data_IF_554905833919
#
_entry.id   IF_554905833919
#
_cell.length_a   1.000
_cell.length_b   1.000
_cell.length_c   1.000
_cell.angle_alpha   90.00
_cell.angle_beta   90.00
_cell.angle_gamma   90.00
#
_symmetry.space_group_name_H-M   'P 1'
#
loop_
_entity.id
_entity.type
_entity.pdbx_description
1 polymer ?
#
# COMPACT_ATOMS: atom_id res chain seq x y z
N UNK A 1 -20.92 9.24 8.25
CA UNK A 1 -19.59 8.23 7.93
C UNK A 1 -20.19 7.76 6.30
N UNK A 2 -18.76 8.17 6.13
CA UNK A 2 -18.86 7.61 4.33
C UNK A 2 -19.03 6.38 4.27
N UNK A 3 -20.08 5.25 3.52
CA UNK A 3 -20.32 4.23 3.20
C UNK A 3 -19.11 3.31 2.68
N UNK A 4 -17.99 2.91 3.71
CA UNK A 4 -16.92 2.01 2.73
C UNK A 4 -18.04 1.59 1.68
N UNK A 5 -17.57 1.25 0.02
CA UNK A 5 -17.75 0.70 -0.82
C UNK A 5 -17.12 -0.23 -0.72
N UNK A 6 -17.92 -2.34 -0.41
CA UNK A 6 -17.33 -3.14 -0.30
C UNK A 6 -16.87 -3.62 -2.22
N UNK A 7 -15.41 -4.16 -1.48
CA UNK A 7 -15.49 -4.69 -3.42
C UNK A 7 -16.32 -5.43 -3.13
N UNK A 8 -16.89 -5.86 -4.40
CA UNK A 8 -18.32 -7.03 -4.74
C UNK A 8 -17.86 -6.87 -6.26
N UNK A 9 -18.64 -8.42 -6.70
CA UNK A 9 -17.56 -8.80 -7.84
C UNK A 9 -18.38 -8.08 -9.12
N UNK A 10 -19.05 -7.03 -8.83
CA UNK A 10 -19.55 -6.01 -10.42
C UNK A 10 -18.17 -4.87 -10.03
N UNK A 11 -17.31 -4.70 -8.60
CA UNK A 11 -17.06 -3.77 -8.86
C UNK A 11 -15.12 -4.30 -9.53
N UNK A 12 -14.85 -4.44 -10.31
CA UNK A 12 -13.25 -4.30 -10.64
C UNK A 12 -13.05 -3.31 -11.43
N UNK A 13 -11.59 -2.51 -10.55
CA UNK A 13 -11.08 -1.38 -11.08
C UNK A 13 -10.35 -2.11 -12.14
N UNK A 14 -10.08 -2.94 -12.46
CA UNK A 14 -9.21 -3.88 -13.52
C UNK A 14 -10.23 -3.86 -15.22
N UNK A 15 -11.26 -3.85 -15.22
CA UNK A 15 -11.89 -4.10 -16.17
C UNK A 15 -12.09 -3.12 -17.16
N UNK A 16 -10.43 -2.84 -17.45
CA UNK A 16 -10.60 -1.92 -18.92
C UNK A 16 -10.73 -2.47 -19.99
N UNK A 17 -11.20 -3.84 -19.88
CA UNK A 17 -11.50 -4.16 -21.25
C UNK A 17 -13.10 -4.25 -21.65
N UNK A 18 -13.82 -3.38 -20.18
CA UNK A 18 -15.40 -3.40 -20.66
C UNK A 18 -14.82 -1.94 -21.29
N UNK A 19 -14.43 -1.06 -20.82
CA UNK A 19 -14.03 0.47 -21.51
C UNK A 19 -13.37 0.38 -22.94
N UNK A 20 -12.50 -0.97 -23.39
CA UNK A 20 -12.24 -1.13 -25.17
C UNK A 20 -14.31 -1.66 -25.63
N UNK A 21 -14.40 -2.55 -24.98
CA UNK A 21 -15.34 -2.61 -25.81
C UNK A 21 -16.89 -1.21 -25.90
N UNK A 22 -16.64 -0.48 -24.92
CA UNK A 22 -17.40 0.75 -25.13
C UNK A 22 -17.32 2.60 -25.68
N UNK A 23 -15.56 2.25 -25.84
CA UNK A 23 -14.84 3.92 -26.07
C UNK A 23 -13.95 3.03 -27.06
N UNK A 24 -14.20 1.97 -28.04
CA UNK A 24 -12.64 1.27 -29.04
C UNK A 24 -11.47 1.20 -28.55
N UNK A 25 -11.14 1.70 -27.67
CA UNK A 25 -9.54 2.10 -26.99
C UNK A 25 -9.47 1.68 -25.32
N UNK A 26 -8.27 1.25 -24.82
CA UNK A 26 -7.71 1.08 -23.86
C UNK A 26 -8.01 3.02 -23.21
N UNK A 27 -8.24 2.32 -22.04
CA UNK A 27 -8.32 3.92 -20.95
C UNK A 27 -7.41 3.74 -19.80
N UNK A 28 -7.31 4.95 -19.16
CA UNK A 28 -6.54 4.61 -18.26
C UNK A 28 -7.34 4.81 -16.51
N UNK A 29 -7.68 3.43 -16.08
CA UNK A 29 -8.30 3.28 -14.91
C UNK A 29 -7.92 3.47 -14.04
N UNK A 30 -6.80 3.17 -13.95
CA UNK A 30 -5.80 2.86 -12.27
C UNK A 30 -4.74 3.99 -12.32
N UNK A 31 -4.27 4.51 -11.54
CA UNK A 31 -3.23 5.28 -11.51
C UNK A 31 -2.09 4.59 -9.88
N UNK A 32 -0.89 4.36 -9.88
CA UNK A 32 -0.57 4.04 -8.88
C UNK A 32 0.91 5.07 -8.63
N UNK A 33 0.78 5.82 -7.39
CA UNK A 33 1.81 6.56 -6.92
C UNK A 33 2.63 6.46 -5.89
N UNK A 34 4.06 6.37 -5.93
CA UNK A 34 5.14 6.24 -5.19
C UNK A 34 4.92 7.22 -4.66
N UNK A 35 5.16 7.61 -3.31
CA UNK A 35 5.34 8.80 -2.42
C UNK A 35 6.40 9.15 -1.83
N UNK A 36 6.99 8.07 -1.99
CA UNK A 36 8.41 8.02 -0.71
C UNK A 36 9.06 6.76 -1.58
N UNK A 37 10.62 6.82 -1.35
CA UNK A 37 11.62 5.81 -1.49
C UNK A 37 11.95 4.79 0.09
N UNK A 38 11.62 5.59 1.15
CA UNK A 38 12.13 5.12 2.50
C UNK A 38 10.99 4.44 2.94
N UNK A 39 11.93 2.74 3.27
CA UNK A 39 11.13 2.09 3.61
C UNK A 39 12.13 1.62 5.43
N UNK A 40 11.39 1.22 6.38
CA UNK A 40 11.93 0.48 7.47
C UNK A 40 12.35 -1.33 7.53
N UNK A 41 11.93 -1.74 6.44
CA UNK A 41 12.48 -2.61 5.88
C UNK A 41 13.40 -2.91 4.73
N UNK A 42 14.04 -4.27 4.96
CA UNK A 42 14.66 -4.31 3.04
C UNK A 42 14.76 -5.70 3.05
N UNK A 43 13.29 -5.98 2.57
CA UNK A 43 12.98 -7.99 2.12
C UNK A 43 13.76 -8.00 0.99
N UNK A 44 13.69 -9.31 1.25
CA UNK A 44 14.77 -9.86 0.21
C UNK A 44 14.10 -10.24 -1.37
N UNK A 45 12.68 -9.90 -1.17
CA UNK A 45 11.87 -10.31 -2.13
C UNK A 45 11.45 -8.66 -2.89
N UNK A 46 12.27 -7.95 -2.32
CA UNK A 46 11.70 -6.62 -2.62
C UNK A 46 11.82 -6.34 -4.03
N UNK A 47 10.75 -6.33 -5.00
CA UNK A 47 10.81 -5.87 -6.14
C UNK A 47 11.66 -4.35 -6.76
N UNK A 48 11.27 -3.71 -5.85
CA UNK A 48 11.62 -1.90 -5.66
C UNK A 48 12.92 -1.68 -4.98
N UNK A 49 13.72 -2.77 -4.43
CA UNK A 49 14.49 -2.56 -3.29
C UNK A 49 15.77 -2.02 -3.73
N UNK A 50 15.98 -2.15 -5.02
CA UNK A 50 17.12 -0.99 -5.61
C UNK A 50 16.94 0.44 -5.84
N UNK A 51 15.79 0.95 -5.44
CA UNK A 51 14.92 2.44 -5.53
C UNK A 51 14.77 2.84 -4.55
N UNK A 52 15.00 2.07 -3.07
CA UNK A 52 14.56 2.72 -1.94
C UNK A 52 16.31 2.94 -1.62
N UNK A 53 16.03 4.24 -0.69
CA UNK A 53 17.04 5.43 -0.27
C UNK A 53 16.88 6.01 0.97
N UNK A 54 18.01 6.48 1.44
CA UNK A 54 18.30 6.90 2.99
C UNK A 54 17.21 8.28 3.21
N UNK A 55 16.71 8.66 1.77
CA UNK A 55 16.69 10.09 1.80
C UNK A 55 15.68 10.05 0.72
N UNK A 56 14.30 11.00 0.63
CA UNK A 56 13.31 11.17 -0.46
C UNK A 56 13.91 12.31 -1.10
N UNK A 57 14.28 11.79 -2.86
CA UNK A 57 14.26 12.77 -3.82
C UNK A 57 13.60 13.98 -3.89
N UNK A 58 13.70 14.81 -4.80
CA UNK A 58 12.88 15.84 -5.15
C UNK A 58 11.74 15.34 -5.19
N UNK A 59 10.47 15.62 -4.43
CA UNK A 59 8.54 14.93 -5.08
C UNK A 59 8.12 16.40 -6.16
N UNK A 60 7.30 15.66 -7.33
CA UNK A 60 6.42 16.54 -7.89
C UNK A 60 5.68 17.48 -6.72
N UNK A 61 5.33 18.59 -7.26
CA UNK A 61 4.61 19.66 -6.35
C UNK A 61 3.11 18.98 -6.75
N UNK A 62 2.29 18.72 -5.36
CA UNK A 62 1.02 18.35 -5.30
C UNK A 62 0.09 18.99 -6.08
N UNK A 63 0.01 20.29 -6.50
CA UNK A 63 -0.68 20.84 -7.08
C UNK A 63 -0.88 20.11 -8.98
N UNK A 64 0.41 20.24 -9.15
CA UNK A 64 0.60 19.46 -10.46
C UNK A 64 0.33 17.84 -10.64
N UNK A 65 0.38 17.03 -9.56
CA UNK A 65 -0.01 15.86 -9.77
C UNK A 65 -1.67 15.48 -9.58
N UNK A 66 -2.64 16.93 -9.24
CA UNK A 66 -3.79 16.61 -8.38
C UNK A 66 -4.67 17.27 -10.01
N UNK A 67 -3.71 18.54 -10.76
CA UNK A 67 -3.96 18.63 -12.39
C UNK A 67 -3.87 17.57 -13.09
N UNK A 68 -2.38 16.69 -13.19
CA UNK A 68 -2.88 15.42 -14.32
C UNK A 68 -3.56 14.34 -13.92
N UNK A 69 -4.11 13.96 -12.65
CA UNK A 69 -5.47 12.96 -12.16
C UNK A 69 -6.45 13.83 -12.86
N UNK A 70 -7.02 14.84 -12.87
CA UNK A 70 -8.06 15.54 -13.43
C UNK A 70 -8.10 15.60 -14.67
N UNK A 71 -7.08 15.22 -15.32
CA UNK A 71 -6.74 15.30 -16.93
C UNK A 71 -7.08 13.82 -17.53
N UNK A 72 -7.64 12.51 -16.64
CA UNK A 72 -8.12 10.93 -16.50
C UNK A 72 -9.46 11.05 -16.16
N UNK A 73 -10.39 11.35 -17.21
CA UNK A 73 -11.91 11.32 -16.33
C UNK A 73 -12.52 10.21 -16.64
N UNK A 74 -11.19 8.84 -16.97
CA UNK A 74 -11.78 7.50 -16.63
C UNK A 74 -11.08 6.37 -15.48
N UNK A 75 -10.68 7.46 -14.87
CA UNK A 75 -9.76 7.16 -13.28
C UNK A 75 -10.79 6.82 -12.54
N UNK A 76 -10.66 5.38 -11.81
CA UNK A 76 -11.93 4.25 -11.23
C UNK A 76 -10.54 4.14 -10.05
N UNK A 77 -9.59 3.71 -9.95
CA UNK A 77 -8.77 3.67 -8.83
C UNK A 77 -7.41 4.51 -8.22
N UNK A 78 -7.22 4.78 -7.46
CA UNK A 78 -5.78 5.74 -7.23
C UNK A 78 -4.97 4.50 -5.84
N UNK A 79 -4.01 4.07 -5.89
CA UNK A 79 -3.16 3.57 -5.47
C UNK A 79 -1.71 3.89 -5.31
N UNK A 80 -1.41 4.08 -3.56
CA UNK A 80 -0.20 4.93 -3.02
C UNK A 80 0.70 3.64 -3.24
N UNK A 81 1.80 3.83 -3.32
CA UNK A 81 2.98 2.85 -2.39
C UNK A 81 3.81 3.53 -2.60
N UNK A 82 5.33 2.72 -2.44
CA UNK A 82 6.22 3.56 -2.17
C UNK A 82 7.39 2.43 -1.60
N UNK A 83 8.23 3.05 -1.43
CA UNK A 83 8.90 2.34 -0.02
C UNK A 83 7.98 1.59 0.94
N UNK A 84 8.17 2.32 2.39
CA UNK A 84 6.66 2.19 2.95
C UNK A 84 6.01 3.50 3.18
N UNK A 85 4.97 3.69 2.46
CA UNK A 85 4.26 4.94 2.08
C UNK A 85 3.87 5.77 3.59
N UNK A 86 3.68 5.22 4.46
CA UNK A 86 3.42 5.75 5.89
C UNK A 86 4.75 6.18 6.44
N UNK A 87 5.97 5.63 6.19
CA UNK A 87 7.12 6.50 6.51
C UNK A 87 7.91 7.47 7.00
N UNK A 88 7.03 8.34 6.14
CA UNK A 88 7.97 9.52 5.61
C UNK A 88 6.74 10.54 6.71
N UNK A 89 6.54 11.01 7.60
CA UNK A 89 5.72 12.21 8.44
C UNK A 89 5.22 13.21 7.12
N UNK A 90 6.59 13.70 6.59
CA UNK A 90 6.40 14.57 5.52
C UNK A 90 5.78 14.24 4.72
N UNK A 91 5.89 13.38 4.11
CA UNK A 91 5.15 12.42 2.64
C UNK A 91 4.07 12.21 2.92
N UNK A 92 3.31 11.60 4.11
CA UNK A 92 2.02 11.36 4.48
C UNK A 92 1.31 12.71 4.66
N UNK A 93 1.78 14.09 5.23
CA UNK A 93 1.12 15.02 5.44
C UNK A 93 0.56 15.36 3.74
N UNK A 94 2.04 15.76 2.86
CA UNK A 94 2.30 16.11 2.08
C UNK A 94 1.50 16.04 0.93
N UNK A 95 1.77 14.46 0.48
CA UNK A 95 1.09 13.57 -0.67
C UNK A 95 0.19 12.74 -0.30
N UNK A 96 0.07 11.94 0.85
CA UNK A 96 -0.44 10.28 1.14
C UNK A 96 -1.72 10.68 1.23
N UNK A 97 -2.17 12.03 2.77
CA UNK A 97 -3.25 11.77 2.61
C UNK A 97 -4.11 12.93 2.17
N UNK A 98 -3.31 14.14 1.13
CA UNK A 98 -4.18 14.62 0.40
C UNK A 98 -4.29 13.77 -1.39
N UNK A 99 -4.12 12.93 -1.45
CA UNK A 99 -3.89 12.14 -2.76
C UNK A 99 -5.42 11.55 -2.36
N UNK A 100 -5.06 10.39 -1.49
CA UNK A 100 -6.53 9.84 -0.99
C UNK A 100 -7.51 10.73 -0.70
N UNK A 101 -7.69 11.79 -0.09
CA UNK A 101 -8.97 12.28 0.32
C UNK A 101 -9.53 13.21 -0.93
N UNK A 102 -8.62 13.16 -2.15
CA UNK A 102 -8.76 14.11 -3.61
C UNK A 102 -9.52 12.95 -4.10
N UNK A 103 -8.85 11.80 -4.46
CA UNK A 103 -9.82 10.75 -5.14
C UNK A 103 -11.02 10.05 -4.11
N UNK A 104 -11.08 10.38 -3.08
CA UNK A 104 -11.91 9.69 -2.12
C UNK A 104 -13.25 10.55 -2.54
N UNK A 105 -13.14 12.26 -2.59
CA UNK A 105 -14.23 13.00 -2.42
C UNK A 105 -14.82 12.79 -4.10
N UNK A 106 -13.98 12.55 -4.77
CA UNK A 106 -14.38 12.52 -6.77
C UNK A 106 -14.93 10.84 -6.73
N UNK A 107 -15.26 9.77 -5.48
CA UNK A 107 -15.69 8.63 -5.71
C UNK A 107 -14.55 7.60 -6.44
N UNK A 108 -13.27 8.33 -6.70
CA UNK A 108 -12.55 7.22 -7.20
C UNK A 108 -11.85 6.56 -6.26
N UNK A 109 -12.01 5.11 -6.35
CA UNK A 109 -11.50 4.49 -5.45
C UNK A 109 -10.14 4.19 -5.00
N UNK A 110 -9.43 4.09 -3.63
CA UNK A 110 -8.43 4.62 -2.72
C UNK A 110 -8.02 3.69 -2.61
N UNK A 111 -6.61 3.28 -2.30
CA UNK A 111 -5.71 1.86 -2.74
C UNK A 111 -4.34 2.44 -1.40
N UNK A 112 -3.79 1.67 -0.74
CA UNK A 112 -2.70 1.68 -0.01
C UNK A 112 -1.83 0.54 -0.46
N UNK A 113 -0.67 0.30 -0.62
CA UNK A 113 0.50 -0.76 -0.13
C UNK A 113 1.09 -0.39 0.94
N UNK A 114 1.44 -1.21 1.95
CA UNK A 114 1.83 -1.13 2.95
C UNK A 114 2.50 -2.38 4.08
N UNK A 115 3.63 -2.60 4.58
CA UNK A 115 3.88 -3.90 5.17
C UNK A 115 3.53 -3.37 7.18
N UNK A 116 2.88 -2.12 6.89
CA UNK A 116 1.47 -1.90 8.09
C UNK A 116 2.59 -2.07 9.63
N UNK A 117 3.95 -1.91 9.66
CA UNK A 117 4.88 -2.44 10.75
C UNK A 117 4.79 -1.34 11.39
N UNK A 118 4.22 0.27 11.03
CA UNK A 118 4.66 1.92 11.62
C UNK A 118 3.81 1.56 13.03
N UNK A 119 3.38 2.28 13.85
CA UNK A 119 2.70 2.91 14.80
C UNK A 119 1.69 3.18 14.40
N UNK A 120 0.16 2.61 14.82
CA UNK A 120 -1.39 2.36 14.15
C UNK A 120 -1.34 4.01 13.81
N UNK A 121 -1.48 5.31 14.69
CA UNK A 121 -1.68 6.61 14.99
C UNK A 121 -1.44 7.30 13.49
N UNK A 122 -0.53 6.44 12.47
CA UNK A 122 0.09 6.98 11.67
C UNK A 122 -0.98 6.45 10.32
N UNK A 123 -1.28 5.26 10.38
CA UNK A 123 -2.40 4.80 9.27
C UNK A 123 -4.12 5.36 10.04
N UNK A 124 -4.24 5.90 10.99
CA UNK A 124 -5.66 6.20 11.47
C UNK A 124 -6.19 8.17 10.88
N UNK A 125 -4.69 8.38 10.50
CA UNK A 125 -5.15 9.66 9.05
C UNK A 125 -5.49 9.24 8.36
N UNK A 126 -5.31 8.00 7.60
CA UNK A 126 -5.80 7.86 6.20
C UNK A 126 -7.33 6.90 6.26
N UNK A 127 -7.48 6.71 7.44
CA UNK A 127 -8.95 5.33 7.71
C UNK A 127 -9.85 6.39 7.23
N UNK A 128 -10.39 7.28 7.35
CA UNK A 128 -11.18 8.64 6.71
C UNK A 128 -11.68 8.08 5.31
N UNK A 129 -10.42 8.43 4.33
CA UNK A 129 -10.64 8.57 2.90
C UNK A 129 -9.86 6.98 1.65
N UNK A 130 -9.62 5.49 2.81
CA UNK A 130 -8.91 4.26 2.41
C UNK A 130 -10.23 3.71 2.22
N UNK A 131 -10.14 3.01 1.01
CA UNK A 131 -11.20 2.04 1.04
C UNK A 131 -10.29 0.67 0.64
N UNK A 132 -9.44 0.28 0.61
CA UNK A 132 -8.60 -1.03 0.50
C UNK A 132 -6.94 -0.47 1.29
N UNK A 133 -6.67 -1.31 1.95
CA UNK A 133 -5.17 -1.67 2.46
C UNK A 133 -4.82 -2.98 1.79
N UNK A 134 -3.92 -3.19 1.31
CA UNK A 134 -2.86 -4.23 0.66
C UNK A 134 -1.91 -4.41 1.76
N UNK A 135 -2.06 -5.32 2.42
CA UNK A 135 -0.97 -5.71 3.42
C UNK A 135 -0.44 -6.50 2.40
N UNK A 136 1.58 -6.30 2.40
CA UNK A 136 2.47 -7.42 2.05
C UNK A 136 2.88 -8.61 3.45
N UNK A 137 1.99 -9.39 3.15
CA UNK A 137 1.80 -10.48 4.17
C UNK A 137 2.62 -11.80 3.12
N UNK A 138 4.19 -12.38 3.51
CA UNK A 138 4.78 -12.37 2.77
C UNK A 138 5.23 -14.00 3.86
N UNK A 139 5.03 -13.55 4.93
CA UNK A 139 5.75 -15.03 6.11
C UNK A 139 4.99 -16.05 6.51
N UNK A 140 4.98 -16.86 6.78
CA UNK A 140 4.27 -17.97 7.69
C UNK A 140 4.10 -17.63 9.02
N UNK A 141 5.30 -17.41 9.19
CA UNK A 141 5.78 -17.06 10.53
C UNK A 141 6.49 -16.35 11.01
N UNK A 142 6.57 -15.81 12.60
CA UNK A 142 7.87 -14.65 12.75
C UNK A 142 9.22 -14.80 12.71
N UNK A 143 9.16 -15.36 12.75
CA UNK A 143 11.12 -16.44 12.18
C UNK A 143 11.16 -16.05 10.63
N UNK A 144 9.76 -16.11 9.59
CA UNK A 144 10.43 -15.64 8.29
C UNK A 144 10.69 -14.75 8.46
N UNK A 145 9.52 -13.61 8.92
CA UNK A 145 9.53 -12.32 8.71
C UNK A 145 10.37 -11.67 9.21
N UNK A 146 10.93 -12.08 10.10
CA UNK A 146 12.29 -11.62 11.13
C UNK A 146 13.56 -11.15 10.10
N UNK A 147 13.59 -12.80 9.51
CA UNK A 147 14.63 -13.20 8.54
C UNK A 147 14.44 -12.72 6.95
N UNK A 148 13.60 -12.75 6.48
CA UNK A 148 13.44 -12.04 5.03
C UNK A 148 13.31 -10.24 4.85
N UNK A 149 12.14 -10.47 5.80
CA UNK A 149 11.94 -8.80 5.80
C UNK A 149 13.49 -8.04 5.75
N UNK A 150 14.05 -8.19 6.56
CA UNK A 150 15.46 -7.35 7.24
C UNK A 150 16.72 -7.82 6.34
N UNK A 151 16.40 -9.06 4.96
CA UNK A 151 17.75 -9.48 4.61
C UNK A 151 18.46 -9.02 4.43
N UNK A 152 18.43 -7.99 3.40
CA UNK A 152 19.44 -7.35 2.44
C UNK A 152 19.98 -5.33 3.62
N UNK A 153 19.56 -5.85 5.08
CA UNK A 153 19.73 -4.57 5.45
C UNK A 153 21.07 -4.91 5.93
N UNK A 154 22.22 -3.73 6.15
CA UNK A 154 23.70 -3.92 6.11
C UNK A 154 23.77 -3.99 7.55
N UNK A 155 22.77 -3.47 8.53
CA UNK A 155 22.92 -3.16 9.68
C UNK A 155 21.80 -3.61 10.43
N UNK A 156 21.13 -4.94 10.44
CA UNK A 156 19.79 -5.17 11.13
C UNK A 156 19.63 -4.82 12.58
N UNK A 157 18.09 -4.29 13.06
CA UNK A 157 17.86 -4.62 13.92
C UNK A 157 17.83 -5.71 15.16
N UNK A 158 18.03 -5.48 16.31
CA UNK A 158 18.32 -6.63 16.97
C UNK A 158 16.88 -8.02 16.83
N UNK A 159 16.72 -8.95 17.29
CA UNK A 159 15.71 -10.08 16.71
C UNK A 159 14.60 -9.94 17.53
N UNK A 160 14.35 -9.25 18.89
CA UNK A 160 12.72 -8.94 19.80
C UNK A 160 12.71 -7.33 18.71
N UNK A 161 13.41 -6.70 18.32
CA UNK A 161 13.36 -5.21 17.53
C UNK A 161 12.71 -5.78 16.42
N UNK A 162 12.91 -6.80 15.31
CA UNK A 162 12.15 -6.99 14.57
C UNK A 162 10.99 -8.04 15.11
N UNK A 163 11.12 -8.32 15.60
CA UNK A 163 9.71 -9.65 15.73
C UNK A 163 8.62 -8.65 16.27
N UNK A 164 8.92 -7.10 17.11
CA UNK A 164 7.82 -5.96 17.43
C UNK A 164 7.37 -5.47 16.32
N UNK A 165 8.02 -5.78 14.97
CA UNK A 165 7.30 -4.89 13.17
C UNK A 165 6.36 -6.28 13.08
N UNK A 166 6.62 -7.53 13.74
CA UNK A 166 5.54 -8.74 12.92
C UNK A 166 4.00 -8.67 13.87
N UNK A 167 4.65 -8.01 15.19
CA UNK A 167 3.08 -8.30 16.04
C UNK A 167 2.74 -6.89 15.71
N UNK A 168 3.15 -6.27 15.64
CA UNK A 168 2.80 -4.55 15.21
C UNK A 168 2.00 -4.47 13.93
N UNK A 169 2.46 -5.41 12.97
CA UNK A 169 1.46 -5.52 11.44
C UNK A 169 0.32 -6.42 11.96
N UNK A 170 0.30 -7.47 12.47
CA UNK A 170 -1.12 -7.98 13.14
C UNK A 170 -2.22 -7.44 13.86
N UNK A 171 -1.35 -6.45 14.74
CA UNK A 171 -2.37 -5.51 15.60
C UNK A 171 -3.08 -4.46 14.73
N UNK A 172 -2.14 -3.97 13.48
CA UNK A 172 -2.58 -2.75 12.69
C UNK A 172 -3.53 -3.40 11.94
N UNK A 173 -3.43 -4.61 11.17
CA UNK A 173 -4.55 -5.21 10.45
C UNK A 173 -6.09 -5.51 10.94
N UNK A 174 -5.80 -5.98 12.40
CA UNK A 174 -7.27 -6.13 13.09
C UNK A 174 -7.74 -4.75 13.21
N UNK A 175 -6.72 -4.00 13.63
CA UNK A 175 -7.50 -2.15 14.25
C UNK A 175 -8.39 -1.72 12.99
N UNK A 176 -7.41 -1.92 11.65
CA UNK A 176 -7.71 -1.40 10.37
C UNK A 176 -9.22 -2.45 10.05
N UNK A 177 -9.52 -3.80 10.17
CA UNK A 177 -10.29 -4.38 9.64
C UNK A 177 -11.79 -3.31 10.39
N UNK A 178 -11.55 -3.28 11.92
CA UNK A 178 -12.28 -3.24 13.02
C UNK A 178 -12.86 -1.80 12.50
N UNK A 179 -11.96 -1.14 12.14
CA UNK A 179 -12.64 0.72 11.99
C UNK A 179 -13.12 0.39 10.67
N UNK A 180 -13.24 -0.70 9.72
CA UNK A 180 -14.12 -0.51 8.43
C UNK A 180 -13.38 -0.55 7.07
N UNK A 181 -11.99 -0.88 7.27
CA UNK A 181 -11.16 -0.53 5.83
C UNK A 181 -11.20 -2.00 5.52
N UNK A 182 -11.33 -2.33 4.08
CA UNK A 182 -10.84 -3.49 3.81
C UNK A 182 -9.22 -4.37 3.60
N UNK A 183 -9.21 -5.03 4.24
CA UNK A 183 -7.37 -5.43 4.69
C UNK A 183 -7.43 -6.61 3.85
N UNK A 184 -6.52 -6.45 2.45
CA UNK A 184 -6.43 -7.49 1.42
C UNK A 184 -4.73 -7.26 1.81
N UNK A 185 -4.34 -9.17 1.57
CA UNK A 185 -3.13 -10.13 2.39
C UNK A 185 -2.58 -10.11 0.68
N UNK A 186 -1.71 -9.38 0.25
CA UNK A 186 -0.66 -9.84 -1.08
C UNK A 186 0.38 -10.58 -0.62
N UNK A 187 0.53 -11.94 -1.22
CA UNK A 187 1.28 -12.66 -0.87
C UNK A 187 2.25 -12.88 -2.22
N UNK A 188 3.34 -12.85 -2.13
CA UNK A 188 4.64 -13.04 -3.48
C UNK A 188 4.72 -14.67 -3.16
N UNK A 189 4.46 -14.98 -4.22
CA UNK A 189 4.42 -16.71 -5.05
C UNK A 189 6.15 -16.78 -5.07
N UNK A 190 7.03 -17.70 -3.77
CA UNK A 190 8.08 -18.14 -4.69
C UNK A 190 8.80 -19.34 -3.79
N UNK A 191 9.99 -19.45 -4.06
CA UNK A 191 10.46 -21.02 -3.24
C UNK A 191 10.27 -21.14 -1.86
N UNK A 192 10.25 -19.47 -0.96
CA UNK A 192 10.44 -19.47 0.27
C UNK A 192 8.90 -19.39 1.06
N UNK A 193 7.87 -19.08 0.10
CA UNK A 193 6.58 -19.02 0.37
C UNK A 193 5.73 -20.02 -0.16
N UNK A 194 6.31 -20.61 -0.79
CA UNK A 194 5.32 -21.51 -1.18
C UNK A 194 4.79 -23.30 -0.58
N UNK A 195 6.16 -23.47 0.16
CA UNK A 195 5.96 -24.18 1.00
C UNK A 195 5.30 -24.18 2.06
N UNK A 196 4.80 -22.70 2.85
CA UNK A 196 4.14 -22.37 3.63
C UNK A 196 2.87 -21.50 3.52
N UNK A 197 2.65 -21.73 2.22
CA UNK A 197 1.30 -20.85 2.06
C UNK A 197 -0.17 -20.97 3.07
N UNK A 198 -0.07 -22.02 3.23
CA UNK A 198 -1.14 -22.76 3.99
C UNK A 198 -1.20 -22.15 5.56
N UNK A 199 -0.11 -21.49 5.71
CA UNK A 199 0.35 -20.63 7.04
C UNK A 199 0.25 -19.68 7.14
N UNK A 200 0.34 -18.71 6.02
CA UNK A 200 -0.15 -17.41 5.33
C UNK A 200 -1.11 -16.89 5.30
N UNK A 201 -2.29 -17.78 5.46
CA UNK A 201 -3.37 -17.74 4.79
C UNK A 201 -4.16 -18.40 6.17
#
# INVERSE_FOLDING_TARGET
MATLQRITPEFDPWEAYLDMKQYGKPTLTNVEFTTTTLCNMRCEHCAVGYTLQPKDPNALPLDLILKRLDEIPTLRALSITGGEPMMSLSSVKNYVVPLLKYAHERGVRTQINSNLTLDLARYEQIIPYLDVLHISHNWGTMDDFVEAGFAMMERKPTYEQRAKYFDRMIENSRALVKAGVTVSAETMLNKRTLPHMEKIH
#
